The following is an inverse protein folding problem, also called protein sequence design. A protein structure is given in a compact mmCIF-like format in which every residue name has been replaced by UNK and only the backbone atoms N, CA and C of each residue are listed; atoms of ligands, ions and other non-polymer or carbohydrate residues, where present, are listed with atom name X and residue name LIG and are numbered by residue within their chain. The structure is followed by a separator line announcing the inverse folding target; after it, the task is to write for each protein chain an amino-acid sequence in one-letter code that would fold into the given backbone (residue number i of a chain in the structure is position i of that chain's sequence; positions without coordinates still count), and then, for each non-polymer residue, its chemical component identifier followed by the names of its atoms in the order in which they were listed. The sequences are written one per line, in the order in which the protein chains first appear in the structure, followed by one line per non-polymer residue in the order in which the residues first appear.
data_IF_389429426643
#
_entry.id   IF_389429426643
#
_cell.length_a   1.000
_cell.length_b   1.000
_cell.length_c   1.000
_cell.angle_alpha   90.00
_cell.angle_beta   90.00
_cell.angle_gamma   90.00
#
_symmetry.space_group_name_H-M   'P 1'
#
loop_
_entity.id
_entity.type
_entity.pdbx_description
1 polymer ?
#
# COMPACT_ATOMS: atom_id res chain seq x y z
N UNK A 1 -30.59 0.24 13.91
CA UNK A 1 -30.04 -1.03 13.42
C UNK A 1 -28.89 -0.96 14.33
N UNK A 2 -28.35 -2.13 14.39
CA UNK A 2 -27.03 -2.91 15.42
C UNK A 2 -26.25 -3.81 14.11
N UNK A 3 -24.90 -3.05 13.36
CA UNK A 3 -23.92 -3.21 13.10
C UNK A 3 -23.46 -4.01 13.50
N UNK A 4 -22.99 -5.06 13.08
CA UNK A 4 -21.95 -6.50 13.59
C UNK A 4 -20.81 -6.60 12.69
N UNK A 5 -19.67 -6.58 12.99
CA UNK A 5 -18.59 -6.79 12.18
C UNK A 5 -17.29 -7.97 12.66
N UNK A 6 -16.81 -9.06 12.00
CA UNK A 6 -15.63 -9.66 12.93
C UNK A 6 -14.80 -9.53 12.88
N UNK A 7 -13.68 -9.11 13.01
CA UNK A 7 -12.47 -8.71 12.91
C UNK A 7 -11.30 -9.40 13.70
N UNK A 8 -9.68 -9.39 12.87
CA UNK A 8 -8.62 -10.03 13.74
C UNK A 8 -7.75 -8.92 13.07
N UNK A 9 -6.56 -8.62 14.17
CA UNK A 9 -5.68 -8.06 14.04
C UNK A 9 -4.17 -8.58 13.71
N UNK A 10 -4.02 -9.13 12.51
CA UNK A 10 -2.80 -10.35 12.11
C UNK A 10 -1.63 -9.54 11.07
N UNK A 11 -0.69 -10.04 11.12
CA UNK A 11 0.30 -9.04 10.63
C UNK A 11 0.15 -7.46 10.86
N UNK A 12 -0.11 -6.73 12.36
CA UNK A 12 -0.19 -5.60 12.53
C UNK A 12 -1.74 -5.03 11.33
N UNK A 13 -2.52 -5.81 10.72
CA UNK A 13 -3.67 -5.11 9.77
C UNK A 13 -4.41 -5.84 10.53
N UNK A 14 -5.84 -4.64 10.60
CA UNK A 14 -7.37 -5.14 11.07
C UNK A 14 -7.46 -5.49 9.50
N UNK A 15 -8.74 -7.01 9.87
CA UNK A 15 -9.25 -7.64 8.68
C UNK A 15 -10.43 -7.68 8.88
N UNK A 16 -11.51 -7.94 8.33
CA UNK A 16 -12.32 -8.73 8.14
C UNK A 16 -12.36 -9.99 8.33
N UNK A 17 -12.83 -11.00 8.98
CA UNK A 17 -12.74 -12.35 8.78
C UNK A 17 -13.54 -13.03 7.86
N UNK A 18 -13.01 -13.93 7.02
CA UNK A 18 -14.22 -14.09 6.14
C UNK A 18 -14.16 -15.53 6.46
N UNK A 19 -15.71 -15.99 5.95
CA UNK A 19 -16.00 -17.51 6.13
C UNK A 19 -16.73 -17.68 7.03
N UNK A 20 -17.45 -17.02 8.29
CA UNK A 20 -18.38 -17.02 8.99
C UNK A 20 -19.54 -16.34 9.27
N UNK A 21 -20.37 -17.08 9.79
CA UNK A 21 -22.02 -17.42 9.60
C UNK A 21 -22.47 -16.27 10.86
N UNK A 22 -23.29 -15.37 10.83
CA UNK A 22 -23.55 -14.73 12.28
C UNK A 22 -24.48 -16.06 13.26
N UNK A 23 -24.92 -17.10 12.92
CA UNK A 23 -25.29 -18.10 13.71
C UNK A 23 -23.65 -18.71 14.23
N UNK A 24 -22.50 -18.56 13.83
CA UNK A 24 -21.63 -19.26 14.25
C UNK A 24 -20.72 -18.12 15.80
N UNK A 25 -21.44 -16.99 15.78
CA UNK A 25 -20.95 -15.79 16.43
C UNK A 25 -22.01 -15.04 17.42
N UNK A 26 -22.91 -15.84 17.32
CA UNK A 26 -24.35 -15.44 18.25
C UNK A 26 -24.40 -16.46 18.90
N UNK A 27 -25.11 -16.35 20.21
CA UNK A 27 -26.00 -17.19 20.95
C UNK A 27 -27.40 -17.61 20.48
N UNK A 28 -27.37 -19.27 20.52
CA UNK A 28 -28.31 -19.77 19.85
C UNK A 28 -30.04 -19.12 20.03
N UNK A 29 -30.44 -18.51 20.83
CA UNK A 29 -31.86 -17.73 21.35
C UNK A 29 -31.90 -16.23 20.65
N UNK A 30 -30.83 -16.03 20.56
CA UNK A 30 -30.45 -14.28 19.71
C UNK A 30 -31.12 -14.67 18.67
N UNK A 31 -32.74 -14.09 18.87
CA UNK A 31 -33.32 -13.62 17.83
C UNK A 31 -33.49 -12.04 17.68
N UNK A 32 -33.00 -11.25 17.06
CA UNK A 32 -32.95 -10.15 16.66
C UNK A 32 -32.80 -9.40 15.50
N UNK A 33 -34.60 -9.26 15.14
CA UNK A 33 -34.51 -9.15 13.63
C UNK A 33 -33.45 -7.26 13.28
N UNK A 34 -33.19 -7.02 14.31
CA UNK A 34 -32.09 -5.50 13.94
C UNK A 34 -30.50 -5.80 14.23
N UNK A 35 -30.33 -6.91 14.22
CA UNK A 35 -28.58 -7.23 14.09
C UNK A 35 -28.41 -7.31 12.27
N UNK A 36 -27.31 -6.68 11.88
CA UNK A 36 -27.04 -6.83 10.68
C UNK A 36 -25.45 -7.31 10.65
N UNK A 37 -24.94 -8.31 10.69
CA UNK A 37 -23.81 -8.23 9.85
C UNK A 37 -22.75 -7.88 8.39
N UNK A 38 -21.52 -6.95 8.42
CA UNK A 38 -21.11 -6.10 7.82
C UNK A 38 -19.67 -6.46 7.59
N UNK A 39 -19.55 -6.30 6.06
CA UNK A 39 -18.13 -6.50 5.58
C UNK A 39 -17.73 -5.46 5.05
N UNK A 40 -16.83 -5.06 5.82
CA UNK A 40 -15.81 -3.05 6.26
C UNK A 40 -14.58 -3.85 5.26
N UNK A 41 -14.33 -2.73 4.05
CA UNK A 41 -12.99 -3.10 3.86
C UNK A 41 -12.05 -1.75 4.41
N UNK A 42 -11.39 -1.84 5.47
CA UNK A 42 -10.43 -1.45 6.33
C UNK A 42 -9.09 -1.00 5.90
N UNK A 43 -8.69 -1.78 4.32
CA UNK A 43 -7.70 -1.41 3.87
C UNK A 43 -7.66 0.07 2.98
N UNK A 44 -9.18 0.00 2.28
CA UNK A 44 -8.87 0.93 1.01
C UNK A 44 -10.07 2.42 1.93
N UNK A 45 -10.50 2.28 2.98
CA UNK A 45 -10.97 3.19 3.44
C UNK A 45 -10.57 4.24 4.95
N UNK A 46 -11.71 4.82 5.15
CA UNK A 46 -10.56 6.38 6.31
C UNK A 46 -11.44 5.70 7.25
N UNK A 47 -11.57 6.80 8.37
CA UNK A 47 -12.23 6.47 9.81
C UNK A 47 -13.50 7.06 9.41
N UNK A 48 -13.52 8.62 8.69
CA UNK A 48 -14.73 9.25 7.94
C UNK A 48 -15.43 8.52 6.89
N UNK A 49 -14.91 7.51 5.85
CA UNK A 49 -15.63 6.44 5.34
C UNK A 49 -16.46 5.38 6.21
N UNK A 50 -15.48 5.57 7.36
CA UNK A 50 -16.79 4.47 7.87
C UNK A 50 -17.77 4.63 8.90
N UNK A 51 -17.65 6.32 9.55
CA UNK A 51 -19.24 7.03 10.52
C UNK A 51 -19.77 7.05 9.06
N UNK A 52 -19.55 7.89 8.42
CA UNK A 52 -20.49 7.97 7.26
C UNK A 52 -21.23 6.70 6.32
N UNK A 53 -20.75 5.91 6.42
CA UNK A 53 -21.05 4.46 6.30
C UNK A 53 -21.78 4.00 7.57
N UNK A 54 -21.58 3.97 8.45
CA UNK A 54 -22.73 3.41 9.57
C UNK A 54 -23.70 4.04 9.69
N UNK A 55 -24.07 6.12 9.36
CA UNK A 55 -24.93 6.42 9.11
C UNK A 55 -25.88 6.32 8.16
N UNK A 56 -25.01 6.08 6.77
CA UNK A 56 -25.95 6.17 5.91
C UNK A 56 -26.71 4.80 5.80
N UNK A 57 -25.95 3.53 6.68
CA UNK A 57 -26.73 1.98 7.26
C UNK A 57 -27.81 2.62 7.89
N UNK A 58 -28.13 3.68 8.75
CA UNK A 58 -28.89 3.91 9.81
C UNK A 58 -28.57 2.76 11.12
N UNK A 59 -27.21 2.83 11.18
CA UNK A 59 -27.20 1.92 12.74
C UNK A 59 -26.71 3.14 13.96
N UNK A 60 -27.51 2.48 14.38
CA UNK A 60 -27.16 2.88 16.07
C UNK A 60 -26.17 2.49 17.22
N UNK A 61 -25.93 1.19 16.66
CA UNK A 61 -24.45 0.48 17.37
C UNK A 61 -24.01 -0.12 16.39
N UNK A 62 -22.57 0.23 16.55
CA UNK A 62 -21.84 -0.87 15.40
C UNK A 62 -20.63 -1.64 16.29
N UNK A 63 -20.61 -2.86 16.41
CA UNK A 63 -20.11 -3.86 17.33
C UNK A 63 -18.71 -4.71 16.27
N UNK A 64 -17.63 -4.34 17.14
CA UNK A 64 -16.22 -4.98 16.61
C UNK A 64 -15.81 -6.17 17.58
N UNK A 65 -16.67 -7.04 16.91
CA UNK A 65 -16.25 -8.67 17.57
C UNK A 65 -14.49 -9.42 16.87
N UNK A 66 -13.62 -9.10 17.96
CA UNK A 66 -12.83 -8.94 17.51
C UNK A 66 -12.07 -10.94 17.82
N UNK A 67 -11.64 -11.28 17.01
CA UNK A 67 -10.84 -13.00 17.59
C UNK A 67 -9.47 -12.64 17.91
N UNK A 68 -8.84 -11.67 18.25
CA UNK A 68 -7.78 -11.90 19.27
C UNK A 68 -7.70 -10.33 19.90
N UNK A 69 -7.08 -10.31 21.05
CA UNK A 69 -6.69 -9.62 21.97
C UNK A 69 -5.66 -8.48 20.81
N UNK A 70 -6.66 -7.28 21.07
CA UNK A 70 -5.95 -5.83 19.97
C UNK A 70 -5.60 -4.95 21.15
N UNK A 71 -4.52 -4.40 20.69
CA UNK A 71 -4.32 -2.81 21.71
C UNK A 71 -4.53 -1.95 20.92
N UNK A 72 -4.85 -1.70 19.73
CA UNK A 72 -5.14 -0.85 18.31
C UNK A 72 -6.75 -0.74 18.71
N UNK A 73 -7.41 -1.79 18.87
CA UNK A 73 -8.90 -1.25 18.35
C UNK A 73 -9.34 -0.48 19.17
N UNK A 74 -9.12 -0.78 21.19
CA UNK A 74 -9.92 0.29 22.03
C UNK A 74 -9.52 1.76 21.41
N UNK A 75 -8.61 1.82 21.07
CA UNK A 75 -7.93 3.24 20.51
C UNK A 75 -8.96 3.61 19.51
N UNK A 76 -8.85 3.15 18.30
CA UNK A 76 -10.12 3.18 17.02
C UNK A 76 -11.40 3.35 17.34
N UNK A 77 -12.00 2.57 18.69
CA UNK A 77 -13.47 2.59 18.61
C UNK A 77 -13.57 3.92 19.49
N UNK A 78 -12.28 4.06 21.13
CA UNK A 78 -12.43 5.45 21.13
C UNK A 78 -12.67 6.75 20.16
N UNK A 79 -11.72 6.91 19.22
CA UNK A 79 -11.72 7.62 18.14
C UNK A 79 -12.71 7.72 17.30
N UNK A 80 -13.56 6.80 16.88
CA UNK A 80 -14.85 6.47 16.14
C UNK A 80 -15.89 7.45 17.26
N UNK A 81 -15.77 6.55 18.75
CA UNK A 81 -16.96 7.34 19.05
C UNK A 81 -16.76 9.06 19.62
N UNK A 82 -15.65 9.50 19.25
CA UNK A 82 -15.51 10.91 19.33
C UNK A 82 -16.07 12.06 18.42
N UNK A 83 -16.00 11.46 17.14
CA UNK A 83 -16.66 11.86 16.24
C UNK A 83 -17.75 11.02 15.24
N UNK A 84 -18.21 10.40 15.93
CA UNK A 84 -19.80 9.77 15.08
C UNK A 84 -20.88 10.77 16.21
N UNK A 85 -21.92 11.36 15.75
CA UNK A 85 -22.73 11.64 16.37
C UNK A 85 -23.97 10.80 16.80
N UNK A 86 -24.01 10.04 15.73
CA UNK A 86 -25.47 9.37 15.58
C UNK A 86 -24.91 7.80 15.40
N UNK A 87 -24.25 7.40 15.75
CA UNK A 87 -23.28 5.88 15.79
C UNK A 87 -22.82 5.46 16.97
N UNK A 88 -22.95 4.39 18.22
CA UNK A 88 -22.19 4.45 18.98
C UNK A 88 -21.36 3.05 18.70
N UNK A 89 -19.70 3.19 18.76
CA UNK A 89 -19.27 2.07 18.47
C UNK A 89 -18.36 1.70 19.55
N UNK A 90 -18.94 -0.11 19.38
CA UNK A 90 -18.49 -1.23 20.48
C UNK A 90 -17.28 -1.97 20.40
N UNK A 91 -16.46 -2.24 20.77
CA UNK A 91 -15.05 -3.14 21.38
C UNK A 91 -15.46 -4.88 21.91
N UNK A 92 -15.72 -5.70 21.01
CA UNK A 92 -15.89 -6.98 22.48
C UNK A 92 -14.59 -7.93 21.72
N UNK A 93 -13.50 -8.19 22.48
CA UNK A 93 -12.83 -9.38 22.51
C UNK A 93 -12.94 -10.91 22.83
N UNK A 94 -12.72 -11.46 22.28
CA UNK A 94 -12.71 -13.17 22.79
C UNK A 94 -12.46 -13.63 23.87
N UNK A 95 -10.91 -12.57 24.35
CA UNK A 95 -9.72 -13.19 25.21
C UNK A 95 -10.78 -12.30 26.84
N UNK A 96 -11.29 -10.95 26.43
CA UNK A 96 -11.68 -9.95 27.32
C UNK A 96 -13.06 -10.12 28.01
N UNK A 97 -13.26 -10.26 29.06
CA UNK A 97 -14.43 -9.45 29.17
C UNK A 97 -14.98 -8.43 29.39
N UNK A 98 -15.99 -7.42 29.02
CA UNK A 98 -16.98 -6.15 28.75
C UNK A 98 -17.91 -6.22 29.50
N UNK A 99 -18.06 -4.64 30.06
CA UNK A 99 -19.56 -4.74 30.57
C UNK A 99 -20.43 -4.46 29.72
N UNK A 100 -20.34 -4.66 28.62
CA UNK A 100 -21.06 -3.72 27.62
C UNK A 100 -22.57 -4.76 27.36
N UNK A 101 -23.66 -3.98 27.97
CA UNK A 101 -24.68 -5.39 27.18
C UNK A 101 -24.48 -6.12 26.19
N UNK A 102 -24.29 -5.86 25.03
CA UNK A 102 -24.64 -5.96 23.34
C UNK A 102 -23.46 -7.53 23.34
N UNK A 103 -22.39 -7.19 24.72
CA UNK A 103 -21.41 -8.94 24.62
C UNK A 103 -22.42 -10.43 24.93
N UNK A 104 -23.75 -9.60 25.95
CA UNK A 104 -24.49 -10.96 25.84
C UNK A 104 -25.23 -11.72 24.51
N UNK A 105 -24.87 -11.00 23.75
CA UNK A 105 -25.31 -11.55 22.51
C UNK A 105 -24.66 -12.35 21.66
N UNK A 106 -23.13 -12.41 22.21
CA UNK A 106 -22.13 -13.05 21.76
C UNK A 106 -21.79 -14.62 22.28
N UNK A 107 -21.56 -15.62 21.76
CA UNK A 107 -21.22 -16.89 22.00
C UNK A 107 -19.56 -16.94 21.99
N UNK A 108 -19.05 -16.36 22.59
CA UNK A 108 -17.26 -16.74 22.99
C UNK A 108 -16.78 -18.19 22.46
N UNK A 109 -17.48 -19.09 23.35
CA UNK A 109 -17.19 -20.45 23.10
C UNK A 109 -16.97 -20.67 21.83
N UNK A 110 -18.11 -20.31 20.96
CA UNK A 110 -17.91 -20.86 19.14
C UNK A 110 -16.52 -20.33 18.81
N UNK A 111 -16.20 -19.08 19.14
CA UNK A 111 -15.28 -18.51 18.13
C UNK A 111 -14.28 -18.33 18.92
N UNK A 112 -13.77 -18.98 19.99
CA UNK A 112 -12.72 -19.80 20.39
C UNK A 112 -11.93 -20.45 19.60
N UNK A 113 -12.69 -21.03 18.88
CA UNK A 113 -12.39 -22.17 17.78
C UNK A 113 -11.59 -22.00 16.81
N UNK A 114 -12.05 -20.40 16.62
CA UNK A 114 -11.50 -19.57 15.26
C UNK A 114 -10.83 -18.61 15.53
N UNK A 115 -9.70 -18.59 16.59
CA UNK A 115 -8.38 -18.27 17.03
C UNK A 115 -7.36 -18.54 16.08
N UNK A 116 -6.99 -17.71 15.51
CA UNK A 116 -5.96 -18.11 14.59
C UNK A 116 -5.02 -17.91 15.35
N UNK A 117 -3.39 -18.42 15.48
CA UNK A 117 -2.30 -17.67 16.03
C UNK A 117 -1.73 -16.59 15.39
N UNK A 118 -1.34 -15.33 15.62
CA UNK A 118 -0.89 -14.41 14.98
C UNK A 118 0.62 -14.82 14.47
N UNK A 119 1.00 -14.78 13.10
CA UNK A 119 1.74 -14.83 12.70
C UNK A 119 2.89 -13.57 12.28
N UNK A 120 3.03 -12.57 12.87
CA UNK A 120 4.03 -11.23 12.72
C UNK A 120 4.96 -11.26 12.23
N UNK A 121 4.74 -10.65 10.73
CA UNK A 121 5.93 -10.50 9.12
C UNK A 121 6.28 -9.31 9.78
N UNK A 122 6.97 -8.54 9.88
CA UNK A 122 7.88 -7.48 9.99
C UNK A 122 8.05 -6.73 8.47
N UNK A 123 7.43 -7.67 7.27
CA UNK A 123 7.70 -7.39 5.74
C UNK A 123 6.36 -6.54 5.51
N UNK A 124 5.01 -6.44 6.53
CA UNK A 124 4.56 -5.45 5.94
C UNK A 124 4.82 -4.03 6.74
N UNK A 125 5.28 -3.83 7.87
CA UNK A 125 5.74 -2.50 8.00
C UNK A 125 7.04 -2.42 7.55
N UNK A 126 7.67 -3.30 6.85
CA UNK A 126 8.88 -2.76 5.65
C UNK A 126 8.53 -2.27 4.42
N UNK A 127 7.41 -2.74 3.82
CA UNK A 127 6.61 -2.55 3.29
C UNK A 127 5.71 -1.12 3.17
N UNK A 128 4.94 -1.06 4.35
CA UNK A 128 4.82 0.35 4.79
C UNK A 128 5.89 1.47 4.92
N UNK A 129 7.23 1.31 5.22
CA UNK A 129 8.03 2.43 5.36
C UNK A 129 8.63 2.30 4.46
N UNK A 130 9.00 1.70 2.93
CA UNK A 130 9.19 1.55 1.74
C UNK A 130 8.30 2.55 1.00
N UNK A 131 6.89 2.26 0.82
CA UNK A 131 6.04 3.09 0.40
C UNK A 131 5.81 4.40 1.01
N UNK A 132 6.08 4.94 2.40
CA UNK A 132 6.12 5.97 3.29
C UNK A 132 7.30 6.96 2.42
N UNK A 133 8.31 6.08 2.44
CA UNK A 133 9.53 6.87 2.02
C UNK A 133 10.10 7.41 0.51
N UNK A 134 9.16 6.61 -0.28
CA UNK A 134 9.08 6.17 -1.84
C UNK A 134 8.07 7.10 -2.48
N UNK A 135 6.82 6.61 -2.01
CA UNK A 135 5.83 7.81 -2.08
C UNK A 135 4.86 6.65 -3.21
N UNK A 136 5.40 5.34 -3.43
CA UNK A 136 4.99 4.63 -4.24
C UNK A 136 3.71 3.72 -3.45
N UNK A 137 2.41 4.35 -3.99
CA UNK A 137 1.10 3.59 -3.81
C UNK A 137 0.46 2.59 -4.39
N UNK A 138 -0.26 1.56 -4.80
CA UNK A 138 -1.13 0.79 -5.31
C UNK A 138 -2.21 1.87 -5.86
N UNK A 139 -2.63 1.84 -6.97
CA UNK A 139 -3.99 2.60 -7.42
C UNK A 139 -5.15 2.25 -6.99
N UNK A 140 -5.56 1.44 -6.18
CA UNK A 140 -6.77 1.00 -5.32
C UNK A 140 -6.69 1.50 -4.15
N UNK A 141 -6.22 2.69 -3.61
CA UNK A 141 -6.08 3.90 -2.59
C UNK A 141 -7.28 4.70 -3.48
N UNK A 142 -8.67 5.57 -2.85
CA UNK A 142 -9.04 6.35 -3.15
C UNK A 142 -8.27 7.77 -3.29
N UNK A 143 -8.58 8.83 -3.77
CA UNK A 143 -8.23 10.02 -3.85
C UNK A 143 -8.42 10.94 -2.24
N UNK A 144 -7.56 11.19 -1.98
CA UNK A 144 -6.91 12.11 -1.13
C UNK A 144 -7.79 11.42 0.62
N UNK A 145 -7.08 10.12 0.34
CA UNK A 145 -6.84 9.33 1.43
C UNK A 145 -5.19 9.46 2.67
N UNK A 146 -4.77 8.98 3.38
CA UNK A 146 -3.81 9.49 4.08
C UNK A 146 -3.48 7.58 4.80
N UNK A 147 -2.15 6.96 4.04
CA UNK A 147 -2.06 5.89 4.78
C UNK A 147 -0.47 5.89 5.73
N UNK A 148 0.20 6.84 5.36
CA UNK A 148 1.16 6.66 5.97
C UNK A 148 1.31 8.28 6.27
N UNK A 149 1.72 8.44 7.95
CA UNK A 149 2.33 9.69 8.53
C UNK A 149 3.43 9.42 9.28
N UNK A 150 4.73 10.56 8.57
CA UNK A 150 5.71 10.68 9.19
C UNK A 150 6.07 11.80 10.79
N UNK A 151 6.02 11.61 11.76
CA UNK A 151 6.33 12.73 12.30
C UNK A 151 7.90 12.80 13.07
N UNK A 152 8.30 13.78 13.04
CA UNK A 152 9.79 13.83 13.54
C UNK A 152 9.51 13.09 14.89
N UNK A 153 9.00 14.04 15.99
CA UNK A 153 8.76 13.77 17.41
C UNK A 153 7.98 13.31 17.88
N UNK A 154 7.49 12.26 18.72
CA UNK A 154 6.40 11.48 18.72
C UNK A 154 5.31 12.56 19.69
N UNK A 155 5.97 13.64 20.31
CA UNK A 155 4.85 14.27 21.17
C UNK A 155 4.30 15.37 19.77
N UNK A 156 4.51 15.53 18.49
CA UNK A 156 3.64 16.24 18.04
C UNK A 156 2.09 15.63 17.46
N UNK A 157 2.30 14.40 17.52
CA UNK A 157 1.07 13.67 17.25
C UNK A 157 -0.26 13.88 18.10
N UNK A 158 -0.15 14.53 19.05
CA UNK A 158 -1.10 15.07 19.89
C UNK A 158 -1.52 16.49 19.05
N UNK A 159 -0.62 17.61 18.76
CA UNK A 159 -1.17 18.59 17.91
C UNK A 159 -1.56 18.74 16.25
N UNK A 160 -1.30 17.26 16.22
CA UNK A 160 -2.20 17.43 14.57
C UNK A 160 -3.87 16.93 14.96
N UNK A 161 -4.37 18.12 13.60
CA UNK A 161 -5.51 18.25 13.83
C UNK A 161 -6.44 16.91 13.62
N UNK A 162 -7.58 16.83 14.55
CA UNK A 162 -8.41 15.58 14.23
C UNK A 162 -8.44 15.27 12.82
N UNK A 163 -9.08 16.12 12.09
CA UNK A 163 -9.45 15.51 10.80
C UNK A 163 -8.38 15.07 9.60
N UNK A 164 -7.35 15.53 10.45
CA UNK A 164 -6.27 14.71 9.39
C UNK A 164 -6.26 13.25 9.84
N UNK A 165 -6.39 12.58 11.02
CA UNK A 165 -6.93 11.45 11.13
C UNK A 165 -8.23 10.67 10.63
N UNK A 166 -9.23 11.07 10.85
CA UNK A 166 -10.55 11.27 10.25
C UNK A 166 -10.04 10.49 8.83
N UNK A 167 -9.03 11.29 8.10
CA UNK A 167 -8.80 11.23 6.33
C UNK A 167 -7.65 10.03 6.26
N UNK A 168 -6.94 9.79 7.56
CA UNK A 168 -6.51 7.85 7.28
C UNK A 168 -7.12 6.87 7.02
N UNK A 169 -6.63 6.62 6.38
CA UNK A 169 -6.76 4.86 6.37
C UNK A 169 -6.95 4.03 7.72
N UNK A 170 -7.97 3.32 7.68
CA UNK A 170 -7.87 2.20 9.13
C UNK A 170 -6.76 2.03 9.71
N UNK A 171 -6.34 0.82 8.84
CA UNK A 171 -4.64 0.74 8.71
C UNK A 171 -3.59 1.16 8.28
N UNK A 172 -3.98 2.83 8.67
CA UNK A 172 -2.31 3.63 7.99
C UNK A 172 -1.62 3.73 9.14
N UNK A 173 -0.29 3.52 8.66
CA UNK A 173 0.83 3.63 9.88
C UNK A 173 1.37 5.11 9.95
N UNK A 174 2.03 5.09 11.39
CA UNK A 174 2.92 6.56 11.89
C UNK A 174 4.19 6.36 12.02
N UNK A 175 5.07 6.70 11.38
CA UNK A 175 6.29 6.57 11.60
C UNK A 175 7.00 7.66 12.65
N UNK A 176 7.56 7.05 13.56
CA UNK A 176 8.19 8.30 14.62
C UNK A 176 9.52 8.29 14.34
N UNK A 177 10.76 9.04 14.16
CA UNK A 177 11.81 9.40 13.30
C UNK A 177 12.15 9.59 14.94
N UNK A 178 11.88 8.76 16.56
CA UNK A 178 12.79 9.24 17.72
C UNK A 178 12.48 7.69 17.80
N UNK A 179 13.56 6.89 19.02
CA UNK A 179 13.82 5.83 19.50
C UNK A 179 12.56 5.74 20.71
N UNK A 180 12.08 4.33 20.84
CA UNK A 180 11.43 4.27 21.81
C UNK A 180 11.64 4.50 22.90
N UNK A 181 12.62 4.81 23.33
CA UNK A 181 13.10 5.03 24.56
C UNK A 181 13.28 6.81 25.13
N UNK A 182 13.07 7.11 23.86
CA UNK A 182 13.17 9.05 24.42
C UNK A 182 11.36 9.02 24.19
N UNK A 183 10.72 8.69 23.60
CA UNK A 183 9.25 8.85 23.12
C UNK A 183 8.81 8.74 24.50
N UNK A 184 8.29 10.05 24.84
CA UNK A 184 7.36 10.21 26.11
C UNK A 184 5.66 9.65 25.83
N UNK A 185 5.25 8.90 26.80
CA UNK A 185 3.61 8.00 26.64
C UNK A 185 2.57 8.54 25.36
N UNK A 186 3.27 8.49 24.23
CA UNK A 186 2.33 8.70 23.46
C UNK A 186 1.20 8.04 23.17
N UNK A 187 0.89 6.84 23.92
CA UNK A 187 0.69 5.66 23.58
C UNK A 187 -1.20 5.33 23.81
N UNK A 188 -1.94 7.14 24.77
CA UNK A 188 -3.35 6.65 24.86
C UNK A 188 -4.20 7.11 24.01
N UNK A 189 -3.93 7.51 22.48
CA UNK A 189 -5.31 8.58 21.65
C UNK A 189 -4.94 8.00 20.38
N UNK A 190 -3.83 7.47 19.78
CA UNK A 190 -3.52 7.45 18.07
C UNK A 190 -4.56 6.24 17.80
N UNK A 191 -5.14 6.26 16.60
CA UNK A 191 -6.04 4.93 16.24
C UNK A 191 -4.99 4.20 15.35
N UNK A 192 -3.55 3.86 15.51
CA UNK A 192 -2.48 4.00 14.47
C UNK A 192 -1.54 2.94 14.56
N UNK A 193 -1.12 2.40 13.52
CA UNK A 193 -0.03 1.35 13.81
C UNK A 193 1.20 2.17 13.82
N UNK A 194 1.80 2.46 15.02
CA UNK A 194 2.65 2.67 15.12
C UNK A 194 4.59 2.36 15.06
N UNK A 195 5.35 2.78 14.48
CA UNK A 195 6.10 2.22 13.94
C UNK A 195 7.13 3.63 14.72
N UNK A 196 8.36 3.24 15.60
CA UNK A 196 9.78 3.60 15.60
C UNK A 196 10.50 3.58 15.61
N UNK A 197 11.48 4.63 14.77
CA UNK A 197 12.69 4.29 14.46
C UNK A 197 13.75 3.20 14.42
N UNK A 198 13.75 2.60 15.79
CA UNK A 198 14.66 1.67 16.26
C UNK A 198 13.54 0.16 16.01
N UNK A 199 12.46 0.44 15.64
CA UNK A 199 11.30 -1.03 15.95
C UNK A 199 11.47 -1.66 14.80
N UNK A 200 12.05 -1.72 13.52
CA UNK A 200 12.15 -2.67 12.89
C UNK A 200 13.41 -2.91 12.38
N UNK A 201 14.09 -4.30 12.67
CA UNK A 201 15.50 -4.49 12.17
C UNK A 201 15.76 -4.31 10.99
N UNK A 202 15.01 -4.94 10.37
CA UNK A 202 14.44 -5.30 8.67
C UNK A 202 14.98 -4.08 7.96
N UNK A 203 14.76 -2.75 8.53
CA UNK A 203 14.74 -1.59 7.45
C UNK A 203 15.72 -0.52 8.24
N UNK A 204 16.98 -0.32 7.85
CA UNK A 204 17.43 0.83 7.65
C UNK A 204 17.87 1.70 6.56
N UNK A 205 17.22 2.75 6.81
CA UNK A 205 16.75 3.79 5.69
C UNK A 205 17.91 4.14 4.90
N UNK A 206 19.15 4.33 5.24
CA UNK A 206 20.15 4.63 4.52
C UNK A 206 20.93 3.77 3.77
N UNK A 207 20.25 2.29 4.45
CA UNK A 207 20.84 0.99 3.33
C UNK A 207 19.71 0.83 2.13
N UNK A 208 18.67 0.86 2.78
CA UNK A 208 17.70 0.47 1.66
C UNK A 208 16.96 1.44 0.83
N UNK A 209 17.17 2.77 0.83
CA UNK A 209 16.97 4.00 0.36
C UNK A 209 17.85 5.37 -0.31
N UNK A 210 17.84 5.07 -1.52
CA UNK A 210 18.43 6.10 -2.44
C UNK A 210 18.33 7.45 -2.43
N UNK A 211 19.10 8.63 -2.12
CA UNK A 211 18.44 10.26 -2.14
C UNK A 211 18.90 10.40 -3.35
N UNK A 212 18.32 10.72 -4.73
CA UNK A 212 18.97 10.74 -6.05
C UNK A 212 17.86 12.65 -6.18
N UNK A 213 18.81 13.37 -6.96
CA UNK A 213 17.57 14.51 -7.76
C UNK A 213 17.01 14.32 -8.60
N UNK A 214 15.49 14.88 -8.63
CA UNK A 214 14.77 15.14 -9.57
C UNK A 214 15.68 14.80 -11.28
N UNK A 215 16.76 16.02 -11.82
CA UNK A 215 17.75 15.64 -12.80
C UNK A 215 18.63 13.79 -12.56
N UNK A 216 19.09 13.50 -12.13
CA UNK A 216 19.90 12.44 -11.96
C UNK A 216 18.83 11.07 -12.31
N UNK A 217 17.49 11.23 -11.79
CA UNK A 217 16.25 10.64 -11.71
C UNK A 217 16.39 10.54 -13.56
N UNK A 218 15.43 11.98 -13.75
CA UNK A 218 15.44 11.39 -15.31
C UNK A 218 16.75 11.16 -16.34
N UNK A 219 17.45 11.39 -16.01
CA UNK A 219 18.98 10.59 -16.47
C UNK A 219 18.77 9.60 -16.79
N UNK A 220 18.71 8.90 -15.49
CA UNK A 220 18.19 7.35 -15.30
C UNK A 220 17.48 6.33 -16.25
N UNK A 221 16.33 7.25 -15.85
CA UNK A 221 15.03 7.14 -16.75
C UNK A 221 15.09 6.64 -18.37
N UNK A 222 15.93 8.13 -18.80
CA UNK A 222 16.47 8.10 -19.88
C UNK A 222 17.74 6.85 -20.62
N UNK A 223 18.57 6.67 -20.01
CA UNK A 223 19.36 5.39 -19.55
C UNK A 223 18.77 4.24 -20.23
N UNK A 224 17.66 3.58 -19.12
CA UNK A 224 17.12 3.02 -19.02
C UNK A 224 16.28 2.82 -20.46
N UNK A 225 15.58 3.68 -20.91
CA UNK A 225 14.65 3.66 -22.08
C UNK A 225 15.85 3.52 -23.07
N UNK A 226 17.32 3.79 -23.49
CA UNK A 226 18.17 3.85 -24.32
C UNK A 226 19.06 2.41 -24.43
N UNK A 227 18.72 1.43 -23.37
CA UNK A 227 19.70 0.54 -23.00
C UNK A 227 18.75 -0.70 -22.46
N UNK A 228 17.51 -0.77 -22.18
CA UNK A 228 16.80 -1.56 -21.00
C UNK A 228 17.81 -1.93 -19.77
N UNK A 229 18.77 -1.40 -19.61
CA UNK A 229 19.42 -1.64 -18.60
C UNK A 229 19.29 -0.49 -17.12
N UNK A 230 19.05 -0.83 -15.96
CA UNK A 230 19.35 0.26 -14.86
C UNK A 230 20.38 0.32 -13.96
N UNK A 231 21.51 1.22 -14.06
CA UNK A 231 22.68 1.56 -13.75
C UNK A 231 22.51 2.10 -12.39
N UNK A 232 22.43 0.90 -11.48
CA UNK A 232 22.38 1.30 -9.89
C UNK A 232 23.55 0.83 -9.33
N UNK A 233 24.26 1.81 -9.40
CA UNK A 233 25.95 1.51 -8.47
C UNK A 233 25.54 0.98 -7.14
N UNK A 234 24.35 1.39 -6.15
CA UNK A 234 24.25 1.12 -4.64
C UNK A 234 22.96 -0.01 -4.61
N UNK A 235 22.18 -0.76 -5.40
CA UNK A 235 21.33 -1.71 -5.73
C UNK A 235 20.85 -1.02 -4.14
N UNK A 236 19.68 -0.06 -4.45
CA UNK A 236 18.99 0.03 -3.31
C UNK A 236 17.67 -0.08 -3.32
N UNK A 237 16.83 -0.49 -2.51
CA UNK A 237 15.47 -0.74 -2.78
C UNK A 237 14.36 0.47 -3.45
N UNK A 238 14.68 1.12 -2.98
CA UNK A 238 13.76 2.83 -3.40
C UNK A 238 14.51 3.84 -3.78
N UNK A 239 13.96 4.95 -4.78
CA UNK A 239 14.17 6.28 -4.11
C UNK A 239 13.46 6.72 -3.44
N UNK A 240 14.07 7.71 -2.63
CA UNK A 240 13.03 8.47 -1.43
C UNK A 240 12.73 9.54 -2.38
N UNK A 241 11.15 9.92 -2.18
CA UNK A 241 10.20 10.99 -3.09
C UNK A 241 9.85 10.74 -4.22
N UNK A 242 10.34 9.46 -5.14
CA UNK A 242 10.25 8.93 -6.47
C UNK A 242 8.74 9.41 -6.85
N UNK A 243 7.84 9.64 -6.21
CA UNK A 243 6.64 9.41 -6.81
C UNK A 243 6.43 10.98 -6.84
N UNK A 244 6.65 11.91 -6.02
CA UNK A 244 6.36 13.14 -5.90
C UNK A 244 7.51 14.40 -6.60
N UNK A 245 8.81 13.40 -7.02
CA UNK A 245 9.49 13.96 -7.98
C UNK A 245 8.79 13.78 -9.63
N UNK A 246 8.32 12.86 -9.87
CA UNK A 246 8.00 12.31 -11.00
C UNK A 246 5.89 12.67 -11.26
N UNK A 247 5.74 13.47 -9.97
CA UNK A 247 4.25 13.90 -9.79
C UNK A 247 3.52 12.64 -10.38
N UNK A 248 3.64 11.52 -9.70
CA UNK A 248 2.99 10.16 -10.17
C UNK A 248 1.31 10.53 -9.29
N UNK A 249 0.68 11.48 -8.51
CA UNK A 249 -0.31 11.38 -7.78
C UNK A 249 -0.75 10.24 -7.17
N UNK A 250 0.22 9.18 -7.12
CA UNK A 250 0.09 7.96 -5.76
C UNK A 250 0.27 8.47 -4.41
N UNK A 251 0.88 9.56 -3.94
CA UNK A 251 1.24 9.68 -2.52
C UNK A 251 -0.01 10.05 -1.74
N UNK A 252 -0.05 8.83 -0.74
CA UNK A 252 -0.62 8.77 0.31
C UNK A 252 -0.13 8.79 1.83
N UNK A 253 0.79 10.12 1.76
CA UNK A 253 1.55 10.40 3.01
C UNK A 253 1.65 11.82 2.76
N UNK A 254 2.13 12.11 3.96
CA UNK A 254 2.43 13.46 4.79
C UNK A 254 3.58 13.47 5.95
N UNK A 255 4.16 14.11 5.91
CA UNK A 255 5.29 14.41 6.83
C UNK A 255 5.13 15.40 7.74
N UNK A 256 5.33 15.11 9.14
CA UNK A 256 5.16 16.44 9.89
C UNK A 256 6.97 16.46 10.75
N UNK A 257 7.85 17.53 10.32
CA UNK A 257 8.29 18.20 10.89
C UNK A 257 8.27 19.26 12.02
N UNK A 258 9.44 19.53 12.93
CA UNK A 258 8.70 20.66 14.31
C UNK A 258 8.47 21.44 13.24
N UNK A 259 9.03 22.33 12.17
CA UNK A 259 9.01 23.65 11.38
C UNK A 259 7.92 23.60 10.59
N UNK A 260 7.16 22.57 10.49
CA UNK A 260 5.60 22.18 9.86
C UNK A 260 5.26 20.81 8.79
N UNK A 261 4.69 21.36 8.18
CA UNK A 261 3.47 19.85 7.00
C UNK A 261 4.55 19.84 5.98
N UNK A 262 4.69 18.96 5.38
CA UNK A 262 5.41 18.77 3.92
C UNK A 262 4.68 17.40 3.72
N UNK A 263 4.84 17.50 2.14
CA UNK A 263 4.31 16.69 1.03
C UNK A 263 5.42 15.78 0.73
N UNK A 264 6.82 15.76 1.38
CA UNK A 264 8.00 15.25 0.55
C UNK A 264 8.91 14.72 1.86
N UNK A 265 9.87 13.84 1.96
CA UNK A 265 10.53 13.42 3.04
C UNK A 265 11.72 14.67 3.28
N UNK A 266 12.07 14.69 2.25
CA UNK A 266 13.49 16.15 1.89
C UNK A 266 12.84 17.50 1.94
N UNK A 267 11.70 17.84 2.49
CA UNK A 267 11.46 19.18 3.05
C UNK A 267 11.06 20.00 1.77
N UNK A 268 11.02 19.44 0.47
CA UNK A 268 11.09 20.81 -0.62
C UNK A 268 9.78 21.49 -0.91
N UNK A 269 8.71 20.72 -0.80
CA UNK A 269 7.37 21.11 -0.96
C UNK A 269 6.66 21.15 0.61
N UNK A 270 7.27 22.59 1.36
CA UNK A 270 6.33 23.07 2.23
C UNK A 270 4.75 23.22 2.29
N UNK A 271 3.92 22.93 2.98
CA UNK A 271 2.70 23.30 3.02
C UNK A 271 2.35 24.12 3.97
N UNK A 272 2.57 23.92 5.34
CA UNK A 272 2.01 25.19 6.47
C UNK A 272 3.32 24.64 7.18
N UNK A 273 4.01 26.25 8.29
CA UNK A 273 4.67 26.11 9.34
C UNK A 273 4.03 25.66 10.32
N UNK A 274 2.69 25.73 10.42
CA UNK A 274 1.69 24.83 11.25
C UNK A 274 1.21 23.61 11.29
N UNK A 275 1.33 22.79 12.58
CA UNK A 275 0.88 21.41 12.51
C UNK A 275 -0.06 21.03 12.46
N UNK A 276 -1.17 21.87 12.87
CA UNK A 276 -2.54 22.04 14.12
C UNK A 276 -3.33 22.09 12.53
N UNK A 277 -3.16 21.81 11.39
CA UNK A 277 -3.75 22.23 10.22
C UNK A 277 -4.88 20.96 9.89
N UNK A 278 -6.04 21.53 9.43
CA UNK A 278 -7.02 20.40 9.26
C UNK A 278 -6.82 19.84 7.75
N UNK A 279 -7.28 18.67 7.29
CA UNK A 279 -7.27 18.47 5.95
C UNK A 279 -7.43 18.83 5.07
N UNK A 280 -9.06 19.72 5.28
CA UNK A 280 -9.22 20.44 3.51
C UNK A 280 -8.16 21.51 3.49
N UNK A 281 -7.60 22.71 4.58
CA UNK A 281 -6.59 23.27 4.34
C UNK A 281 -5.23 22.62 3.79
N UNK A 282 -5.06 21.28 3.96
CA UNK A 282 -3.93 20.55 3.85
C UNK A 282 -4.19 20.22 2.09
N UNK A 283 -5.30 19.50 1.62
CA UNK A 283 -5.41 19.53 0.38
C UNK A 283 -5.81 20.87 -0.60
N UNK A 284 -6.13 21.78 0.00
CA UNK A 284 -6.32 22.73 -0.82
C UNK A 284 -4.65 23.57 -1.45
N UNK A 285 -4.17 23.38 -0.25
CA UNK A 285 -2.76 23.71 -0.48
C UNK A 285 -1.89 22.85 -1.81
N UNK A 286 -2.19 21.79 -0.94
CA UNK A 286 -1.85 20.32 -2.27
C UNK A 286 -2.06 20.68 -3.34
N UNK A 287 -3.43 20.77 -3.41
CA UNK A 287 -3.99 21.31 -4.91
C UNK A 287 -3.00 22.06 -5.96
N UNK A 288 -2.33 22.90 -5.09
CA UNK A 288 -1.29 24.27 -6.09
C UNK A 288 -0.46 23.53 -5.98
N UNK A 289 0.21 22.40 -5.68
CA UNK A 289 1.49 21.65 -5.88
C UNK A 289 0.90 20.66 -7.41
N UNK A 290 -0.16 20.41 -7.57
CA UNK A 290 -0.26 19.21 -8.83
C UNK A 290 -0.20 19.78 -10.21
N UNK A 291 0.93 19.49 -10.43
CA UNK A 291 2.15 19.94 -11.71
C UNK A 291 1.17 18.61 -12.34
N UNK A 292 0.66 19.00 -14.24
CA UNK A 292 0.06 18.06 -14.74
C UNK A 292 0.65 16.53 -14.80
N UNK A 293 -0.08 15.31 -14.36
CA UNK A 293 0.72 14.12 -13.99
C UNK A 293 0.58 13.72 -15.30
N UNK A 294 1.96 13.72 -15.90
CA UNK A 294 2.10 12.62 -17.14
C UNK A 294 2.17 11.68 -16.66
N UNK A 295 1.17 10.86 -17.18
CA UNK A 295 1.11 9.46 -17.38
C UNK A 295 2.28 8.95 -17.87
N UNK A 296 3.19 8.35 -17.40
CA UNK A 296 3.95 7.26 -18.19
C UNK A 296 4.30 5.93 -17.45
N UNK A 297 3.85 5.15 -18.22
CA UNK A 297 4.05 3.92 -17.65
C UNK A 297 5.06 3.01 -17.28
N UNK A 298 6.45 3.41 -17.78
CA UNK A 298 7.78 3.71 -17.41
C UNK A 298 7.83 4.23 -16.02
N UNK A 299 7.35 5.18 -15.91
CA UNK A 299 7.57 5.65 -14.28
C UNK A 299 6.74 5.03 -13.23
N UNK A 300 5.51 4.36 -14.02
CA UNK A 300 5.08 3.32 -12.87
C UNK A 300 5.67 1.89 -12.37
N UNK A 301 5.99 1.54 -13.79
CA UNK A 301 7.03 -0.10 -13.47
C UNK A 301 8.22 0.35 -13.00
N UNK A 302 8.77 0.97 -13.50
CA UNK A 302 10.51 1.29 -12.39
C UNK A 302 11.05 1.16 -11.31
N UNK A 303 9.70 1.24 -10.09
CA UNK A 303 10.72 0.76 -8.97
C UNK A 303 9.94 -0.86 -8.64
N UNK A 304 9.63 -1.72 -9.61
CA UNK A 304 9.28 -2.83 -9.58
C UNK A 304 10.34 -3.62 -10.91
N UNK A 305 11.08 -2.73 -11.68
CA UNK A 305 12.34 -3.03 -12.44
C UNK A 305 13.42 -3.15 -11.21
N UNK A 306 13.31 -1.99 -10.74
CA UNK A 306 14.41 -1.99 -9.50
C UNK A 306 14.64 -2.58 -8.60
N UNK A 307 13.61 -3.54 -8.26
CA UNK A 307 13.10 -4.33 -7.02
C UNK A 307 13.77 -5.86 -7.46
N UNK A 308 13.56 -6.18 -9.31
CA UNK A 308 14.05 -7.06 -9.84
C UNK A 308 15.29 -7.00 -9.71
N UNK A 309 15.72 -6.13 -10.41
CA UNK A 309 17.38 -6.05 -10.71
C UNK A 309 18.39 -6.28 -9.09
N UNK A 310 17.91 -5.67 -7.92
CA UNK A 310 18.32 -5.88 -7.00
C UNK A 310 18.12 -7.59 -6.34
N UNK A 311 17.48 -8.58 -6.92
CA UNK A 311 17.07 -9.43 -5.99
C UNK A 311 17.59 -10.71 -7.25
N UNK A 312 17.78 -10.16 -8.54
CA UNK A 312 18.56 -11.02 -8.73
C UNK A 312 20.27 -11.40 -9.34
N UNK A 313 20.39 -9.99 -8.77
CA UNK A 313 22.02 -9.38 -8.06
C UNK A 313 22.88 -9.65 -9.59
N UNK A 314 22.18 -9.53 -11.04
CA UNK A 314 23.34 -9.97 -12.31
C UNK A 314 23.59 -8.48 -12.62
N UNK A 315 24.93 -8.58 -13.25
CA UNK A 315 25.39 -7.06 -14.06
C UNK A 315 24.98 -7.16 -15.30
N UNK A 316 25.14 -7.72 -15.60
CA UNK A 316 24.57 -8.45 -17.10
C UNK A 316 22.51 -8.04 -17.34
N UNK A 317 21.83 -7.74 -16.55
CA UNK A 317 20.45 -7.66 -16.24
C UNK A 317 20.12 -6.53 -17.23
N UNK A 318 19.71 -7.25 -18.55
CA UNK A 318 18.90 -6.22 -19.22
C UNK A 318 17.12 -6.64 -19.18
N UNK A 319 15.88 -5.28 -19.05
CA UNK A 319 15.11 -5.53 -19.19
C UNK A 319 14.43 -5.09 -20.51
N UNK A 320 13.21 -6.14 -21.02
CA UNK A 320 12.53 -5.62 -22.23
C UNK A 320 11.12 -5.49 -21.87
N UNK A 321 11.03 -4.51 -22.21
CA UNK A 321 9.55 -3.93 -22.06
C UNK A 321 9.39 -2.80 -23.09
N UNK A 322 8.06 -2.18 -23.57
CA UNK A 322 7.72 -1.45 -24.26
C UNK A 322 8.53 0.21 -24.26
N UNK A 323 9.00 0.66 -23.06
CA UNK A 323 9.59 1.63 -22.72
C UNK A 323 11.76 1.91 -22.92
N UNK A 324 11.65 0.47 -23.24
CA UNK A 324 13.13 0.85 -23.63
C UNK A 324 13.30 0.53 -25.43
N UNK A 325 14.63 0.29 -25.74
CA UNK A 325 15.29 0.10 -27.26
C UNK A 325 15.83 -1.36 -26.95
N UNK A 326 15.22 -2.02 -27.53
CA UNK A 326 16.09 -3.66 -27.88
C UNK A 326 15.71 -4.08 -29.06
N UNK A 327 15.12 -5.19 -29.82
CA UNK A 327 15.03 -4.84 -30.74
C UNK A 327 14.00 -4.35 -32.09
N UNK A 328 13.30 -3.43 -31.10
CA UNK A 328 12.43 -2.67 -31.67
C UNK A 328 12.34 -0.76 -30.88
N UNK A 329 12.30 -0.10 -31.50
CA UNK A 329 12.42 1.29 -31.05
C UNK A 329 11.30 1.44 -29.67
N UNK A 330 11.92 2.18 -28.32
CA UNK A 330 11.14 2.71 -27.18
C UNK A 330 9.68 3.06 -27.44
N UNK A 331 8.36 3.00 -26.94
CA UNK A 331 7.33 3.32 -27.28
C UNK A 331 6.53 4.00 -26.22
N UNK A 332 5.93 4.98 -26.34
CA UNK A 332 5.36 5.60 -25.03
C UNK A 332 4.04 5.26 -24.89
N UNK A 333 3.32 4.86 -23.82
CA UNK A 333 2.38 4.25 -22.93
C UNK A 333 2.02 4.95 -21.90
N UNK A 334 0.77 5.16 -21.64
CA UNK A 334 0.67 5.83 -20.57
C UNK A 334 0.35 5.04 -19.21
N UNK A 335 0.29 3.34 -19.56
CA UNK A 335 0.25 2.59 -18.26
C UNK A 335 1.37 1.19 -19.00
N UNK A 336 1.85 0.70 -17.99
CA UNK A 336 2.33 -0.98 -18.50
C UNK A 336 1.30 -1.75 -19.00
N UNK A 337 1.77 -2.28 -20.67
CA UNK A 337 0.39 -2.76 -21.03
C UNK A 337 0.52 -4.52 -20.51
N UNK A 338 1.16 -5.03 -19.46
CA UNK A 338 1.18 -6.40 -19.54
C UNK A 338 1.56 -6.62 -18.07
N UNK A 339 0.59 -8.19 -17.56
CA UNK A 339 1.54 -8.26 -16.15
C UNK A 339 2.96 -8.96 -16.27
N UNK A 340 3.32 -9.42 -17.38
CA UNK A 340 4.49 -9.58 -17.33
C UNK A 340 6.08 -8.60 -17.56
N UNK A 341 6.95 -9.06 -17.14
CA UNK A 341 8.08 -8.26 -17.52
C UNK A 341 9.73 -9.11 -17.86
N UNK A 342 9.57 -9.34 -18.96
CA UNK A 342 10.68 -9.71 -19.36
C UNK A 342 12.12 -9.30 -19.05
N UNK A 343 13.54 -10.02 -18.66
CA UNK A 343 14.74 -10.25 -18.93
C UNK A 343 15.54 -10.71 -19.40
N UNK A 344 16.93 -10.31 -19.58
CA UNK A 344 17.84 -11.43 -20.14
C UNK A 344 19.19 -10.94 -19.09
N UNK A 345 19.45 -12.02 -18.60
CA UNK A 345 20.49 -12.22 -17.67
C UNK A 345 21.77 -12.83 -18.27
N UNK A 346 22.86 -13.09 -17.62
CA UNK A 346 24.05 -13.69 -18.04
C UNK A 346 23.84 -15.21 -18.66
N UNK A 347 22.64 -15.82 -17.84
CA UNK A 347 22.48 -17.53 -17.77
C UNK A 347 20.91 -17.89 -18.98
N UNK A 348 20.45 -16.44 -19.48
CA UNK A 348 19.48 -16.71 -20.49
C UNK A 348 18.41 -15.68 -20.07
N UNK A 349 16.97 -16.07 -20.10
CA UNK A 349 16.14 -15.02 -20.43
C UNK A 349 14.84 -15.58 -19.25
N UNK A 350 14.79 -14.10 -18.63
CA UNK A 350 13.25 -14.92 -17.76
C UNK A 350 12.33 -13.80 -18.08
N UNK A 351 11.03 -14.58 -17.79
CA UNK A 351 9.37 -13.92 -17.53
C UNK A 351 9.20 -13.45 -16.20
N UNK A 352 9.29 -13.02 -15.69
CA UNK A 352 8.22 -12.63 -14.33
C UNK A 352 6.75 -12.38 -14.25
N UNK A 353 6.04 -12.88 -13.82
CA UNK A 353 4.42 -12.33 -13.28
C UNK A 353 4.49 -11.58 -12.40
N UNK A 354 3.68 -10.51 -12.30
CA UNK A 354 3.36 -9.41 -11.57
C UNK A 354 2.69 -10.29 -10.69
N UNK A 355 1.45 -10.52 -10.79
CA UNK A 355 0.29 -10.72 -10.06
C UNK A 355 0.86 -12.09 -9.07
N UNK A 356 1.10 -13.38 -9.66
CA UNK A 356 1.64 -15.05 -9.17
C UNK A 356 3.24 -14.00 -8.43
N UNK A 357 3.52 -13.48 -8.70
CA UNK A 357 5.26 -13.08 -7.88
C UNK A 357 5.82 -14.14 -8.72
N UNK A 358 5.64 -15.13 -9.60
CA UNK A 358 6.46 -16.04 -10.41
C UNK A 358 7.33 -15.61 -11.31
N UNK A 359 8.47 -16.12 -11.48
CA UNK A 359 9.27 -15.90 -12.07
C UNK A 359 9.58 -17.52 -13.48
N UNK A 360 10.00 -17.52 -14.51
CA UNK A 360 9.79 -18.84 -15.44
C UNK A 360 11.19 -18.22 -16.55
N UNK A 361 11.80 -19.59 -16.91
CA UNK A 361 12.95 -19.57 -17.78
C UNK A 361 12.24 -19.37 -18.94
N UNK A 362 12.65 -18.73 -20.19
CA UNK A 362 12.38 -18.96 -21.12
C UNK A 362 12.93 -18.73 -22.31
N UNK A 363 12.66 -18.69 -23.51
CA UNK A 363 13.83 -18.96 -24.71
C UNK A 363 14.17 -17.73 -25.60
N UNK A 364 14.80 -17.65 -26.24
CA UNK A 364 14.75 -16.57 -27.18
C UNK A 364 13.59 -16.04 -28.25
N UNK A 365 12.97 -17.12 -28.61
CA UNK A 365 11.93 -16.47 -29.45
C UNK A 365 10.46 -16.21 -28.70
N UNK A 366 10.54 -16.45 -27.14
CA UNK A 366 9.75 -16.12 -26.29
C UNK A 366 9.67 -14.29 -26.24
N UNK A 367 10.81 -14.29 -25.84
CA UNK A 367 11.35 -12.65 -25.75
C UNK A 367 10.75 -11.81 -27.04
N UNK A 368 11.09 -12.28 -27.92
CA UNK A 368 11.42 -11.78 -29.68
C UNK A 368 9.56 -11.60 -29.59
N UNK A 369 9.00 -12.79 -29.56
CA UNK A 369 7.29 -12.35 -29.42
C UNK A 369 6.70 -11.66 -28.88
N UNK A 370 7.28 -11.57 -27.56
CA UNK A 370 7.11 -10.82 -26.19
C UNK A 370 6.96 -9.36 -26.50
N UNK A 371 8.86 -8.43 -26.85
CA UNK A 371 8.65 -7.58 -27.16
C UNK A 371 7.40 -6.92 -28.58
N UNK A 372 7.60 -7.54 -29.54
CA UNK A 372 6.32 -7.27 -30.72
C UNK A 372 5.56 -7.30 -30.44
N UNK A 373 4.71 -7.75 -29.54
CA UNK A 373 3.15 -7.89 -28.64
C UNK A 373 2.95 -6.67 -27.78
N UNK A 374 4.14 -6.36 -27.17
CA UNK A 374 3.85 -5.29 -26.24
C UNK A 374 4.08 -3.93 -26.44
N UNK A 375 4.99 -3.87 -27.47
CA UNK A 375 5.35 -2.99 -28.79
C UNK A 375 4.23 -3.13 -29.69
N UNK A 376 3.16 -3.95 -30.24
CA UNK A 376 2.59 -3.66 -31.57
C UNK A 376 3.18 -3.69 -32.83
N UNK A 377 4.34 -4.19 -32.81
CA UNK A 377 5.22 -5.00 -33.80
C UNK A 377 5.19 -6.28 -34.44
N UNK A 378 4.28 -6.83 -34.23
CA UNK A 378 4.33 -8.47 -34.67
C UNK A 378 4.47 -8.58 -36.16
N UNK A 379 4.06 -7.94 -36.91
CA UNK A 379 4.15 -8.07 -38.41
C UNK A 379 5.66 -7.71 -38.55
N UNK A 380 6.27 -7.13 -38.28
CA UNK A 380 7.51 -6.91 -38.28
C UNK A 380 8.31 -7.83 -38.08
N UNK A 381 8.16 -8.06 -37.00
CA UNK A 381 8.96 -9.31 -36.24
C UNK A 381 8.74 -11.02 -36.90
N UNK A 382 7.19 -10.94 -37.83
CA UNK A 382 7.20 -12.33 -38.70
C UNK A 382 8.42 -11.86 -40.12
N UNK A 383 8.25 -10.59 -40.18
CA UNK A 383 9.26 -10.42 -41.36
C UNK A 383 10.89 -10.71 -41.22
N UNK A 384 11.23 -10.20 -39.82
CA UNK A 384 12.02 -10.37 -39.62
C UNK A 384 12.90 -12.04 -39.53
N UNK A 385 12.13 -12.24 -38.81
CA UNK A 385 12.16 -14.10 -38.59
C UNK A 385 10.75 -14.65 -39.18
N UNK A 386 11.32 -15.58 -40.61
CA UNK A 386 10.24 -15.90 -41.32
C UNK A 386 9.92 -17.19 -39.90
N UNK A 387 10.68 -18.04 -38.98
CA UNK A 387 10.28 -18.80 -37.97
C UNK A 387 8.88 -18.86 -37.45
N UNK A 388 9.01 -16.99 -36.79
CA UNK A 388 7.69 -16.88 -36.13
C UNK A 388 6.53 -16.41 -37.18
N UNK A 389 5.55 -17.73 -36.70
CA UNK A 389 4.32 -17.96 -37.14
C UNK A 389 2.79 -17.36 -36.35
N UNK A 390 2.13 -17.15 -37.12
CA UNK A 390 0.65 -16.03 -36.42
C UNK A 390 0.21 -17.68 -35.25
N UNK A 391 0.53 -18.80 -35.05
CA UNK A 391 0.55 -20.15 -34.44
C UNK A 391 0.90 -20.05 -33.43
N UNK A 392 2.25 -19.66 -33.56
CA UNK A 392 3.32 -19.19 -32.03
C UNK A 392 2.88 -17.94 -31.32
N UNK A 393 2.67 -16.89 -32.05
CA UNK A 393 2.20 -15.92 -31.50
C UNK A 393 1.14 -16.23 -30.39
N UNK A 394 0.14 -16.95 -31.41
CA UNK A 394 -1.29 -17.25 -30.73
C UNK A 394 -0.76 -18.12 -29.22
N UNK A 395 -0.35 -19.00 -29.43
CA UNK A 395 0.68 -20.16 -28.20
C UNK A 395 1.32 -19.00 -26.79
N UNK A 396 1.78 -18.32 -27.24
CA UNK A 396 2.60 -17.17 -26.70
C UNK A 396 1.58 -16.73 -25.74
N UNK A 397 0.36 -16.28 -26.39
CA UNK A 397 -0.81 -15.25 -25.78
C UNK A 397 -1.49 -16.15 -24.70
N UNK A 398 -1.87 -17.47 -25.30
CA UNK A 398 -2.57 -18.82 -24.78
C UNK A 398 -1.52 -18.86 -23.18
N UNK A 399 -0.39 -19.13 -23.10
CA UNK A 399 0.70 -19.23 -22.24
C UNK A 399 0.75 -17.87 -21.11
N UNK A 400 0.79 -17.07 -21.29
CA UNK A 400 0.80 -15.66 -20.84
C UNK A 400 -0.85 -15.76 -19.80
N UNK A 401 -1.69 -16.11 -20.18
CA UNK A 401 -2.89 -15.96 -19.59
C UNK A 401 -3.39 -17.17 -19.08
N UNK A 402 -2.44 -18.57 -18.89
CA UNK A 402 -2.34 -19.18 -18.45
C UNK A 402 -1.78 -19.52 -16.88
N UNK A 403 -1.39 -18.40 -16.32
CA UNK A 403 -0.66 -18.45 -14.95
C UNK A 403 -1.40 -17.61 -13.86
#
# INVERSE_FOLDING_TARGET
MIGMTLVEESNHLLRSVDDVNLLDVLKENCFLEELSFDRYDYDTNSFLDLIDYTEFQDYTEYVFVSLSKSVRLPRIIHFLNSFSEVTKFHYISIDESSNETIEQLIDREKLIAQEKVDESSDIILKNGLMALFTGVYPRIFRKNIIKHLYVEHGKDLANIHPSVYLNCAINHGVYIDESRSVAHAVKRCVPSIVVYKDSIKTFVKEVELEELSEEKLKQQLEIFANTGTITWQERKNGIIDYSEMLSLGLERRLFVFEDGIYLDYRRTKKLFSDISRSFAEIELVKSRFKKKTEKNGLYEVFPVLINLAISLNDNHLSFITPFNNNQFEAIYLEAYPSEWIVLSTSEGYLAFHSQSNRTFEVNQLFVEIFEAQVKGCTELIKDKNSEITDEMIKEHEELMLSV
#
